data_IF_188036334577
#
_entry.id   IF_188036334577
#
_cell.length_a   1.000
_cell.length_b   1.000
_cell.length_c   1.000
_cell.angle_alpha   90.00
_cell.angle_beta   90.00
_cell.angle_gamma   90.00
#
_symmetry.space_group_name_H-M   'P 1'
#
loop_
_entity.id
_entity.type
_entity.pdbx_description
1 polymer ?
#
# COMPACT_ATOMS: atom_id res chain seq x y z
N UNK A 1 78.98 -16.57 -9.31
CA UNK A 1 79.62 -17.36 -8.80
C UNK A 1 79.10 -19.09 -9.24
N UNK A 2 80.25 -19.61 -9.19
CA UNK A 2 79.69 -21.27 -9.08
C UNK A 2 78.75 -22.02 -9.58
N UNK A 3 78.50 -22.96 -10.83
CA UNK A 3 78.68 -23.95 -11.04
C UNK A 3 78.71 -25.48 -10.49
N UNK A 4 77.50 -25.89 -11.00
CA UNK A 4 78.07 -27.49 -10.93
C UNK A 4 77.28 -28.43 -11.65
N UNK A 5 76.88 -28.81 -12.89
CA UNK A 5 77.06 -29.96 -13.32
C UNK A 5 76.96 -31.61 -12.54
N UNK A 6 76.40 -32.70 -12.60
CA UNK A 6 76.14 -33.20 -13.59
C UNK A 6 75.58 -34.63 -13.74
N UNK A 7 74.91 -35.05 -14.87
CA UNK A 7 74.73 -36.38 -15.63
C UNK A 7 74.38 -37.25 -14.88
N UNK A 8 73.13 -37.60 -15.90
CA UNK A 8 72.92 -39.49 -16.85
C UNK A 8 71.47 -39.20 -17.40
N UNK A 9 71.53 -39.27 -18.77
CA UNK A 9 71.01 -40.28 -19.58
C UNK A 9 70.02 -41.36 -19.41
N UNK A 10 69.42 -41.31 -20.76
CA UNK A 10 68.42 -42.65 -21.36
C UNK A 10 67.26 -42.92 -20.98
N UNK A 11 66.70 -42.52 -21.53
CA UNK A 11 65.29 -42.96 -22.19
C UNK A 11 64.30 -43.86 -21.32
N UNK A 12 63.10 -43.23 -20.69
CA UNK A 12 61.85 -43.99 -20.66
C UNK A 12 61.11 -43.29 -21.01
N UNK A 13 59.73 -43.60 -21.70
CA UNK A 13 58.25 -43.36 -21.95
C UNK A 13 58.14 -42.51 -23.46
N UNK A 14 58.01 -43.11 -24.38
CA UNK A 14 57.06 -42.95 -25.41
C UNK A 14 56.52 -44.18 -25.83
N UNK A 15 55.09 -43.83 -25.43
CA UNK A 15 53.75 -44.76 -25.64
C UNK A 15 52.39 -43.81 -25.27
N UNK A 16 51.65 -43.26 -25.68
CA UNK A 16 51.00 -43.79 -26.78
C UNK A 16 50.69 -42.70 -27.54
N UNK A 17 51.24 -42.98 -28.96
CA UNK A 17 49.90 -42.60 -30.27
C UNK A 17 49.00 -43.33 -30.67
N UNK A 18 48.20 -43.21 -30.82
CA UNK A 18 47.30 -44.26 -31.29
C UNK A 18 47.35 -44.64 -32.61
N UNK A 19 48.33 -44.89 -33.57
CA UNK A 19 48.70 -45.26 -34.77
C UNK A 19 47.89 -46.69 -34.61
N UNK A 20 46.64 -46.72 -35.60
CA UNK A 20 46.13 -48.13 -36.32
C UNK A 20 46.55 -48.50 -37.46
N UNK A 21 47.84 -49.00 -36.91
CA UNK A 21 48.67 -49.84 -38.48
C UNK A 21 48.18 -51.34 -38.40
N UNK A 22 47.69 -51.44 -39.32
CA UNK A 22 46.49 -52.98 -39.80
C UNK A 22 48.30 -53.50 -40.31
N UNK A 23 48.74 -54.51 -39.92
CA UNK A 23 49.56 -55.32 -40.07
C UNK A 23 48.88 -56.22 -40.96
N UNK A 24 48.45 -56.56 -41.99
CA UNK A 24 48.23 -57.96 -42.78
C UNK A 24 49.40 -59.00 -42.19
N UNK A 25 48.60 -60.40 -41.54
CA UNK A 25 49.60 -61.23 -41.32
C UNK A 25 49.28 -62.42 -42.06
N UNK A 26 49.51 -62.70 -43.43
CA UNK A 26 49.19 -64.08 -43.80
C UNK A 26 49.95 -64.75 -42.94
N UNK A 27 49.09 -66.02 -42.48
CA UNK A 27 49.35 -67.23 -41.96
C UNK A 27 48.52 -68.26 -43.27
N UNK A 28 49.02 -68.90 -43.57
CA UNK A 28 48.05 -70.37 -44.03
C UNK A 28 48.51 -71.52 -43.60
N UNK A 29 47.73 -72.04 -42.14
CA UNK A 29 47.73 -73.02 -42.20
C UNK A 29 46.04 -73.44 -41.57
N UNK A 30 45.37 -74.43 -41.66
CA UNK A 30 44.57 -75.08 -41.49
C UNK A 30 42.87 -74.42 -40.90
N UNK A 31 42.24 -75.03 -41.72
CA UNK A 31 40.78 -74.75 -42.09
C UNK A 31 40.27 -74.45 -40.59
N UNK A 32 39.71 -72.97 -40.51
CA UNK A 32 38.09 -72.62 -40.19
C UNK A 32 38.04 -71.11 -41.03
N UNK A 33 36.84 -71.21 -41.55
CA UNK A 33 36.06 -69.64 -41.92
C UNK A 33 35.85 -69.18 -41.04
N UNK A 34 36.27 -68.13 -40.06
CA UNK A 34 35.31 -67.04 -39.46
C UNK A 34 34.47 -66.22 -40.99
N UNK A 35 33.70 -66.78 -40.69
CA UNK A 35 32.87 -65.65 -41.67
C UNK A 35 32.75 -64.07 -41.02
N UNK A 36 33.81 -63.66 -41.49
CA UNK A 36 33.27 -61.99 -41.15
C UNK A 36 32.31 -61.65 -41.59
N UNK A 37 30.62 -61.49 -40.65
CA UNK A 37 30.03 -60.49 -40.67
C UNK A 37 30.26 -59.41 -40.07
N UNK A 38 31.26 -58.61 -40.13
CA UNK A 38 30.87 -56.91 -40.13
C UNK A 38 30.91 -56.19 -41.23
N UNK A 39 31.33 -56.25 -42.06
CA UNK A 39 30.84 -55.18 -42.95
C UNK A 39 29.88 -54.56 -43.41
N UNK A 40 28.63 -54.95 -42.88
CA UNK A 40 27.33 -54.19 -43.20
C UNK A 40 26.79 -53.83 -42.26
N UNK A 41 27.36 -53.70 -41.11
CA UNK A 41 27.07 -52.96 -39.46
C UNK A 41 27.47 -51.47 -39.85
N UNK A 42 29.19 -51.50 -40.27
CA UNK A 42 29.46 -50.39 -40.74
C UNK A 42 29.22 -49.18 -41.76
N UNK A 43 28.64 -49.85 -42.67
CA UNK A 43 28.23 -49.22 -44.15
C UNK A 43 26.85 -48.62 -43.77
N UNK A 44 25.92 -49.74 -42.61
CA UNK A 44 24.41 -48.72 -42.62
C UNK A 44 24.39 -47.82 -41.15
N UNK A 45 25.48 -47.76 -40.19
CA UNK A 45 26.28 -47.09 -39.33
C UNK A 45 26.48 -45.63 -40.31
N UNK A 46 27.61 -45.83 -41.18
CA UNK A 46 27.95 -44.62 -41.60
C UNK A 46 26.60 -43.95 -42.67
N UNK A 47 25.77 -44.44 -43.23
CA UNK A 47 24.57 -43.85 -43.57
C UNK A 47 23.88 -43.28 -43.06
N UNK A 48 23.47 -43.87 -41.86
CA UNK A 48 22.33 -43.39 -40.72
C UNK A 48 23.28 -42.13 -40.65
N UNK A 49 24.18 -41.78 -39.94
CA UNK A 49 24.99 -40.72 -39.60
C UNK A 49 25.26 -39.79 -40.76
N UNK A 50 25.42 -39.94 -41.93
CA UNK A 50 24.92 -39.13 -43.04
C UNK A 50 23.83 -38.27 -43.16
N UNK A 51 23.00 -39.28 -42.68
CA UNK A 51 21.44 -38.91 -42.91
C UNK A 51 20.90 -38.05 -41.80
N UNK A 52 21.50 -38.14 -40.86
CA UNK A 52 21.13 -37.31 -39.39
C UNK A 52 21.72 -36.31 -39.63
N UNK A 53 23.06 -36.16 -40.08
CA UNK A 53 23.78 -34.74 -40.36
C UNK A 53 22.78 -33.79 -41.39
N UNK A 54 22.53 -34.13 -42.24
CA UNK A 54 21.87 -34.08 -43.60
C UNK A 54 20.39 -33.66 -43.21
N UNK A 55 19.52 -34.05 -41.75
CA UNK A 55 18.39 -33.93 -41.66
C UNK A 55 18.48 -33.02 -40.28
N UNK A 56 19.83 -33.08 -39.52
CA UNK A 56 20.46 -31.99 -39.16
C UNK A 56 20.30 -30.32 -39.13
N UNK A 57 21.00 -30.59 -40.46
CA UNK A 57 21.29 -29.20 -41.16
C UNK A 57 19.83 -28.75 -41.65
N UNK A 58 19.00 -29.21 -42.25
CA UNK A 58 17.90 -28.63 -42.64
C UNK A 58 16.51 -28.12 -41.41
N UNK A 59 16.89 -29.14 -40.44
CA UNK A 59 15.80 -28.51 -39.18
C UNK A 59 16.75 -27.05 -38.46
N UNK A 60 17.79 -26.96 -38.87
CA UNK A 60 18.94 -26.05 -38.07
C UNK A 60 18.25 -24.81 -39.23
N UNK A 61 18.29 -24.60 -40.36
CA UNK A 61 18.21 -23.72 -41.69
C UNK A 61 16.65 -23.51 -41.58
N UNK A 62 15.81 -24.57 -41.28
CA UNK A 62 14.20 -24.00 -41.39
C UNK A 62 14.14 -23.28 -40.27
N UNK A 63 14.45 -23.36 -38.70
CA UNK A 63 14.41 -23.07 -37.62
C UNK A 63 15.15 -21.74 -38.02
N UNK A 64 16.07 -21.22 -38.45
CA UNK A 64 16.25 -20.17 -38.54
C UNK A 64 16.33 -19.07 -39.23
N UNK A 65 15.41 -19.74 -40.67
CA UNK A 65 14.65 -19.12 -41.46
C UNK A 65 12.87 -18.79 -40.71
N UNK A 66 12.31 -19.52 -39.89
CA UNK A 66 11.42 -18.85 -38.87
C UNK A 66 11.42 -18.12 -38.38
N UNK A 67 12.59 -18.19 -37.29
CA UNK A 67 12.85 -16.97 -36.74
C UNK A 67 13.22 -15.21 -37.28
N UNK A 68 14.03 -15.55 -38.67
CA UNK A 68 13.99 -14.41 -39.23
C UNK A 68 12.45 -13.99 -39.94
N UNK A 69 11.73 -14.56 -39.98
CA UNK A 69 10.12 -14.79 -40.96
C UNK A 69 9.42 -13.77 -39.41
N UNK A 70 9.61 -14.43 -38.56
CA UNK A 70 8.95 -13.49 -37.04
C UNK A 70 9.73 -12.04 -36.82
N UNK A 71 11.00 -12.09 -37.20
CA UNK A 71 11.88 -10.81 -37.45
C UNK A 71 11.18 -9.78 -38.21
N UNK A 72 11.42 -9.75 -39.23
CA UNK A 72 10.75 -8.91 -40.19
C UNK A 72 9.05 -8.86 -39.91
N UNK A 73 8.46 -9.53 -39.40
CA UNK A 73 7.06 -9.53 -38.84
C UNK A 73 6.89 -8.35 -37.77
N UNK A 74 7.61 -9.26 -36.62
CA UNK A 74 7.72 -7.87 -35.61
C UNK A 74 8.20 -6.64 -35.63
N UNK A 75 9.08 -6.56 -36.68
CA UNK A 75 9.34 -5.01 -36.72
C UNK A 75 8.26 -4.37 -37.19
N UNK A 76 7.13 -4.55 -38.08
CA UNK A 76 6.11 -3.85 -38.62
C UNK A 76 4.79 -3.92 -37.77
N UNK A 77 4.91 -5.16 -37.21
CA UNK A 77 3.48 -5.17 -36.17
C UNK A 77 2.76 -4.17 -35.38
N UNK A 78 1.25 -4.28 -35.96
CA UNK A 78 0.78 -2.90 -35.38
C UNK A 78 -0.23 -4.09 -34.53
N UNK A 79 -1.22 -4.82 -35.08
CA UNK A 79 -2.13 -5.40 -34.63
C UNK A 79 -2.09 -7.21 -34.03
N UNK A 80 -2.72 -7.34 -33.05
CA UNK A 80 -2.45 -8.46 -32.39
C UNK A 80 -2.43 -10.00 -33.16
N UNK A 81 -2.99 -9.99 -34.77
CA UNK A 81 -2.96 -10.98 -35.19
C UNK A 81 -1.62 -11.40 -35.94
N UNK A 82 -0.72 -10.12 -36.25
CA UNK A 82 0.22 -10.04 -36.61
C UNK A 82 1.23 -10.30 -35.50
N UNK A 83 1.42 -9.70 -34.10
CA UNK A 83 2.12 -10.86 -33.22
C UNK A 83 2.02 -11.88 -32.88
N UNK A 84 0.80 -12.17 -33.11
CA UNK A 84 0.27 -13.82 -32.49
C UNK A 84 1.24 -14.63 -33.99
N UNK A 85 1.11 -13.98 -35.40
CA UNK A 85 1.71 -14.51 -35.94
C UNK A 85 3.04 -14.69 -35.72
N UNK A 86 4.35 -13.48 -35.07
CA UNK A 86 5.35 -13.44 -34.90
C UNK A 86 5.88 -14.40 -33.86
N UNK A 87 5.20 -14.60 -32.77
CA UNK A 87 4.98 -15.39 -31.60
C UNK A 87 4.71 -17.18 -32.33
N UNK A 88 3.87 -17.51 -33.14
CA UNK A 88 4.15 -18.95 -33.76
C UNK A 88 5.09 -19.09 -34.34
N UNK A 89 5.79 -18.10 -35.38
CA UNK A 89 6.59 -18.32 -35.83
C UNK A 89 7.97 -18.62 -35.26
N UNK A 90 8.27 -17.81 -33.79
CA UNK A 90 9.61 -18.16 -32.77
C UNK A 90 8.86 -19.68 -31.94
N UNK A 91 7.92 -20.39 -32.06
CA UNK A 91 7.67 -21.50 -31.41
C UNK A 91 7.89 -22.64 -32.66
N UNK A 92 7.47 -22.40 -33.39
CA UNK A 92 8.14 -23.01 -35.00
C UNK A 92 9.36 -23.39 -34.72
N UNK A 93 10.29 -22.39 -35.11
CA UNK A 93 11.92 -22.02 -35.04
C UNK A 93 12.21 -22.76 -33.45
N UNK A 94 11.97 -22.72 -32.66
CA UNK A 94 12.35 -23.32 -31.23
C UNK A 94 11.95 -24.73 -31.82
N UNK A 95 10.88 -25.13 -31.85
CA UNK A 95 10.83 -26.59 -32.45
C UNK A 95 11.72 -27.41 -32.96
N UNK A 96 12.01 -26.73 -34.28
CA UNK A 96 12.71 -27.01 -35.15
C UNK A 96 14.10 -26.71 -34.82
N UNK A 97 14.71 -26.28 -33.77
CA UNK A 97 15.69 -26.43 -33.31
C UNK A 97 16.03 -27.27 -32.54
N UNK A 98 14.94 -27.59 -31.69
CA UNK A 98 15.09 -28.66 -30.52
C UNK A 98 15.33 -29.86 -31.10
N UNK A 99 14.74 -30.10 -32.60
CA UNK A 99 15.07 -31.30 -33.64
C UNK A 99 16.28 -32.14 -33.84
N UNK A 100 16.94 -30.74 -33.76
CA UNK A 100 18.42 -31.09 -34.53
C UNK A 100 18.87 -32.17 -33.12
N UNK A 101 19.94 -33.28 -33.91
CA UNK A 101 20.51 -34.14 -33.21
C UNK A 101 22.03 -34.12 -32.44
N UNK A 102 21.68 -34.60 -31.11
CA UNK A 102 22.67 -34.20 -30.35
C UNK A 102 24.54 -34.53 -30.54
N UNK A 103 24.48 -35.67 -31.61
CA UNK A 103 25.78 -35.80 -32.14
C UNK A 103 26.42 -35.10 -33.61
N UNK A 104 25.42 -34.06 -33.90
CA UNK A 104 25.60 -32.91 -35.35
C UNK A 104 26.34 -32.00 -34.88
N UNK A 105 27.18 -31.42 -35.76
CA UNK A 105 27.81 -30.22 -35.79
C UNK A 105 27.13 -29.29 -35.17
N UNK A 106 25.66 -29.02 -35.46
CA UNK A 106 24.59 -27.57 -35.32
C UNK A 106 23.90 -28.06 -34.29
N UNK A 107 24.06 -28.92 -33.66
CA UNK A 107 23.60 -29.13 -31.90
C UNK A 107 23.77 -28.10 -31.23
N UNK A 108 25.25 -28.30 -31.00
CA UNK A 108 25.16 -26.73 -30.15
C UNK A 108 24.94 -25.43 -30.40
N UNK A 109 25.27 -25.16 -31.42
CA UNK A 109 24.58 -23.91 -31.64
C UNK A 109 23.11 -23.64 -32.00
N UNK A 110 22.42 -24.77 -32.37
CA UNK A 110 21.28 -24.98 -32.22
C UNK A 110 20.15 -24.74 -30.97
N UNK A 111 21.49 -25.05 -29.86
CA UNK A 111 20.60 -25.37 -28.33
C UNK A 111 20.68 -23.63 -28.01
N UNK A 112 21.90 -23.01 -28.08
CA UNK A 112 22.02 -21.28 -28.15
C UNK A 112 21.39 -20.72 -28.55
N UNK A 113 20.96 -21.13 -29.69
CA UNK A 113 19.89 -20.31 -30.42
C UNK A 113 17.91 -20.46 -29.78
N UNK A 114 18.02 -21.77 -28.65
CA UNK A 114 17.11 -21.51 -28.64
C UNK A 114 16.25 -21.24 -27.40
N UNK A 115 17.46 -20.63 -26.62
CA UNK A 115 17.49 -19.95 -25.64
C UNK A 115 17.41 -18.09 -25.83
N UNK A 116 17.95 -17.67 -27.08
CA UNK A 116 17.45 -16.95 -27.80
C UNK A 116 15.99 -16.30 -28.05
N UNK A 117 15.74 -17.74 -28.62
CA UNK A 117 14.11 -17.56 -29.43
C UNK A 117 12.80 -17.54 -28.40
N UNK A 118 13.43 -18.28 -27.55
CA UNK A 118 12.19 -18.40 -26.25
C UNK A 118 12.10 -16.39 -25.45
N UNK A 119 13.37 -15.97 -25.63
CA UNK A 119 13.34 -14.78 -25.00
C UNK A 119 12.55 -13.66 -26.10
N UNK A 120 12.81 -13.82 -27.38
CA UNK A 120 11.83 -13.18 -28.33
C UNK A 120 10.65 -13.62 -28.45
N UNK A 121 10.42 -15.11 -28.21
CA UNK A 121 8.18 -15.60 -28.20
C UNK A 121 7.95 -14.67 -26.95
N UNK A 122 8.96 -15.05 -26.11
CA UNK A 122 8.12 -13.89 -24.90
C UNK A 122 7.93 -12.44 -25.07
N UNK A 123 8.93 -12.08 -25.66
CA UNK A 123 8.37 -10.76 -26.57
C UNK A 123 7.52 -10.06 -27.23
N UNK A 124 7.25 -11.23 -28.54
CA UNK A 124 6.45 -11.27 -28.88
C UNK A 124 4.65 -11.28 -28.47
N UNK A 125 5.05 -12.32 -27.62
CA UNK A 125 3.51 -12.69 -26.75
C UNK A 125 3.13 -11.51 -26.25
N UNK A 126 3.85 -10.78 -25.28
CA UNK A 126 3.86 -9.59 -24.79
C UNK A 126 3.47 -8.49 -25.31
N UNK A 127 3.78 -8.05 -26.42
CA UNK A 127 3.26 -7.49 -28.10
C UNK A 127 2.43 -7.80 -28.31
N UNK A 128 1.72 -8.55 -28.28
CA UNK A 128 0.36 -9.61 -28.86
C UNK A 128 -0.58 -8.51 -27.63
N UNK A 129 -0.31 -9.10 -26.55
CA UNK A 129 -1.23 -8.36 -25.20
C UNK A 129 -1.51 -7.15 -25.36
N UNK A 130 -0.43 -5.93 -25.51
CA UNK A 130 -0.86 -5.11 -25.37
C UNK A 130 -0.99 -4.47 -27.18
N UNK A 131 -1.37 -5.06 -28.09
CA UNK A 131 -2.19 -4.78 -28.96
C UNK A 131 -3.35 -5.10 -29.18
N UNK A 132 -3.82 -6.18 -28.24
CA UNK A 132 -5.16 -6.74 -27.59
C UNK A 132 -5.56 -5.74 -26.17
N UNK A 133 -4.68 -5.25 -25.78
CA UNK A 133 -5.27 -4.17 -24.53
C UNK A 133 -6.13 -3.40 -24.38
N UNK A 134 -6.57 -2.94 -25.49
CA UNK A 134 -7.35 -1.64 -25.66
C UNK A 134 -8.97 -2.64 -25.86
N UNK A 135 -9.48 -3.42 -26.95
CA UNK A 135 -10.24 -4.72 -27.07
C UNK A 135 -10.47 -5.27 -25.69
N UNK A 136 -9.45 -5.48 -24.88
CA UNK A 136 -9.64 -6.77 -23.56
C UNK A 136 -10.17 -5.18 -22.66
N UNK A 137 -10.09 -4.59 -22.53
CA UNK A 137 -10.17 -2.76 -21.44
C UNK A 137 -11.36 -2.40 -21.81
N UNK A 138 -11.88 -2.26 -23.38
CA UNK A 138 -13.32 -2.09 -23.31
C UNK A 138 -14.33 -2.91 -22.80
N UNK A 139 -14.22 -4.47 -22.99
CA UNK A 139 -14.47 -5.94 -22.50
C UNK A 139 -15.20 -5.91 -21.07
N UNK A 140 -13.99 -5.47 -20.38
CA UNK A 140 -13.70 -5.52 -18.93
C UNK A 140 -14.51 -3.90 -17.93
N UNK A 141 -14.61 -3.19 -19.05
CA UNK A 141 -15.25 -2.16 -18.82
C UNK A 141 -17.05 -2.20 -18.99
N UNK A 142 -17.37 -2.68 -20.64
CA UNK A 142 -19.16 -3.05 -20.46
C UNK A 142 -19.33 -4.04 -19.22
N UNK A 143 -18.38 -4.79 -18.75
CA UNK A 143 -18.73 -5.94 -17.73
C UNK A 143 -18.73 -5.05 -16.43
N UNK A 144 -17.70 -4.34 -15.81
CA UNK A 144 -18.09 -3.30 -14.43
C UNK A 144 -19.06 -2.72 -14.80
N UNK A 145 -19.47 -2.07 -16.13
CA UNK A 145 -20.79 -1.11 -15.76
C UNK A 145 -22.10 -2.17 -16.12
N UNK A 146 -22.34 -3.13 -16.54
CA UNK A 146 -23.10 -4.79 -16.24
C UNK A 146 -23.13 -4.84 -14.50
N UNK A 147 -22.40 -5.02 -14.02
CA UNK A 147 -21.88 -5.46 -12.57
C UNK A 147 -22.52 -3.90 -11.68
N UNK A 148 -22.08 -2.61 -12.23
CA UNK A 148 -22.35 -1.54 -11.42
C UNK A 148 -24.15 -1.15 -11.50
N UNK A 149 -24.59 -1.81 -12.78
CA UNK A 149 -26.43 -1.38 -12.99
C UNK A 149 -26.99 -2.52 -12.36
N UNK A 150 -26.39 -3.60 -11.52
CA UNK A 150 -26.92 -5.01 -11.27
C UNK A 150 -26.22 -4.87 -9.40
N UNK A 151 -25.66 -4.11 -9.02
CA UNK A 151 -24.70 -3.94 -7.29
C UNK A 151 -25.86 -3.47 -6.47
N UNK A 152 -26.63 -4.68 -5.92
CA UNK A 152 -26.71 -4.29 -4.49
C UNK A 152 -25.96 -4.70 -3.02
N UNK A 153 -25.04 -5.19 -2.95
CA UNK A 153 -24.10 -5.52 -1.99
C UNK A 153 -22.87 -4.81 -1.80
N UNK A 154 -22.00 -4.60 -1.00
CA UNK A 154 -20.66 -4.08 -0.70
C UNK A 154 -19.74 -4.56 -1.78
N UNK A 155 -19.96 -6.60 -1.83
CA UNK A 155 -19.25 -7.11 -2.56
C UNK A 155 -19.31 -7.08 -3.97
N UNK A 156 -20.75 -7.27 -4.17
CA UNK A 156 -21.06 -6.77 -5.56
C UNK A 156 -20.38 -5.76 -6.02
N UNK A 157 -20.32 -4.48 -5.45
CA UNK A 157 -19.63 -2.87 -5.83
C UNK A 157 -18.13 -3.31 -6.03
N UNK A 158 -17.58 -4.01 -4.91
CA UNK A 158 -16.14 -3.95 -4.92
C UNK A 158 -15.44 -5.20 -6.24
N UNK A 159 -16.52 -6.14 -6.37
CA UNK A 159 -16.03 -7.05 -7.64
C UNK A 159 -16.25 -5.61 -9.12
N UNK A 160 -17.59 -4.65 -9.26
CA UNK A 160 -17.29 -3.59 -10.37
C UNK A 160 -15.88 -3.01 -9.88
N UNK A 161 -15.70 -1.99 -8.58
CA UNK A 161 -14.41 -1.65 -8.48
C UNK A 161 -12.69 -2.00 -9.20
N UNK A 162 -13.26 -4.04 -9.33
CA UNK A 162 -11.74 -4.37 -9.81
C UNK A 162 -11.69 -4.49 -11.20
N UNK A 163 -12.73 -4.65 -11.83
CA UNK A 163 -13.57 -4.83 -13.08
C UNK A 163 -13.00 -3.51 -13.72
N UNK A 164 -14.07 -2.20 -13.15
CA UNK A 164 -12.99 -1.07 -13.87
C UNK A 164 -11.50 -0.94 -13.67
N UNK A 165 -10.75 -0.91 -12.64
CA UNK A 165 -9.23 -0.85 -12.54
C UNK A 165 -8.60 -1.73 -13.33
N UNK A 166 -9.27 -3.16 -13.16
CA UNK A 166 -9.07 -3.87 -14.74
C UNK A 166 -8.92 -3.15 -16.15
N UNK A 167 -9.73 -2.90 -16.36
CA UNK A 167 -9.71 -1.90 -17.57
C UNK A 167 -8.74 -0.56 -17.84
N UNK A 168 -8.70 0.09 -16.53
CA UNK A 168 -8.20 0.83 -16.51
C UNK A 168 -6.56 0.29 -17.11
N UNK A 169 -5.80 -0.47 -16.11
CA UNK A 169 -4.67 -0.72 -16.11
C UNK A 169 -4.51 -1.58 -17.85
N UNK A 170 -5.39 -2.39 -18.40
CA UNK A 170 -5.43 -2.46 -19.89
C UNK A 170 -5.20 -0.93 -20.83
N UNK A 171 -6.17 -0.37 -20.25
CA UNK A 171 -5.89 1.16 -21.44
C UNK A 171 -4.88 1.73 -20.74
N UNK A 172 -4.28 1.96 -20.04
CA UNK A 172 -2.62 2.27 -19.72
C UNK A 172 -1.75 1.43 -20.43
N UNK A 173 -2.01 0.54 -20.77
CA UNK A 173 -1.08 -0.58 -21.50
C UNK A 173 -0.91 -0.24 -23.33
N UNK A 174 -2.27 0.28 -23.37
CA UNK A 174 -2.27 0.44 -24.99
C UNK A 174 -1.17 0.91 -25.54
N UNK A 175 -0.16 0.69 -26.54
CA UNK A 175 1.21 0.84 -27.02
C UNK A 175 0.69 2.56 -27.97
N UNK A 176 1.42 3.47 -27.69
CA UNK A 176 1.46 5.21 -28.62
C UNK A 176 1.45 4.88 -29.85
N UNK A 177 1.69 3.75 -30.73
CA UNK A 177 1.66 3.61 -32.20
C UNK A 177 0.47 2.94 -32.72
N UNK A 178 -0.77 2.42 -31.41
CA UNK A 178 -1.89 1.74 -31.96
C UNK A 178 -2.86 3.02 -32.27
N UNK A 179 -3.75 2.21 -33.26
CA UNK A 179 -4.59 3.60 -34.02
C UNK A 179 -5.62 3.75 -32.75
N UNK A 180 -5.48 2.78 -32.03
CA UNK A 180 -6.85 3.02 -30.52
C UNK A 180 -6.24 3.46 -29.43
N UNK A 181 -4.80 4.53 -29.18
CA UNK A 181 -3.99 4.98 -28.49
C UNK A 181 -4.92 6.21 -28.29
N UNK A 182 -5.28 7.21 -28.96
CA UNK A 182 -6.46 8.26 -28.60
C UNK A 182 -7.92 7.91 -28.10
N UNK A 183 -8.32 6.81 -28.49
CA UNK A 183 -9.90 6.65 -27.99
C UNK A 183 -9.04 6.24 -26.37
N UNK A 184 -8.15 5.69 -26.42
CA UNK A 184 -7.79 4.78 -24.94
C UNK A 184 -7.49 5.72 -24.01
N UNK A 185 -6.45 7.01 -24.59
CA UNK A 185 -6.16 7.72 -23.61
C UNK A 185 -7.70 8.87 -23.02
N UNK A 186 -8.52 9.37 -24.14
CA UNK A 186 -10.02 9.56 -23.65
C UNK A 186 -10.83 8.50 -22.23
N UNK A 187 -10.72 7.43 -22.69
CA UNK A 187 -11.29 6.37 -21.85
C UNK A 187 -11.34 6.24 -20.61
N UNK A 188 -9.49 6.25 -20.35
CA UNK A 188 -8.98 6.44 -19.16
C UNK A 188 -9.37 6.97 -18.46
N UNK A 189 -9.98 8.50 -18.12
CA UNK A 189 -10.50 9.27 -17.46
C UNK A 189 -11.47 9.16 -17.12
N UNK A 190 -12.46 8.28 -18.74
CA UNK A 190 -14.13 8.04 -17.52
C UNK A 190 -13.95 6.77 -17.00
N UNK A 191 -13.51 6.10 -17.18
CA UNK A 191 -12.60 4.66 -16.33
C UNK A 191 -12.30 5.31 -14.63
N UNK A 192 -11.24 6.13 -14.70
CA UNK A 192 -11.28 7.09 -13.52
C UNK A 192 -12.34 7.44 -12.62
N UNK A 193 -13.00 7.94 -13.51
CA UNK A 193 -14.35 8.43 -13.05
C UNK A 193 -15.61 7.29 -12.32
N UNK A 194 -15.59 6.37 -13.27
CA UNK A 194 -16.15 5.05 -12.67
C UNK A 194 -15.75 4.05 -11.63
N UNK A 195 -14.46 4.58 -11.69
CA UNK A 195 -13.77 3.64 -10.30
C UNK A 195 -14.23 4.52 -8.93
N UNK A 196 -14.14 5.72 -8.96
CA UNK A 196 -14.38 6.73 -7.59
C UNK A 196 -15.99 6.62 -7.64
N UNK A 197 -16.86 6.22 -8.46
CA UNK A 197 -18.28 6.72 -8.43
C UNK A 197 -18.58 5.39 -7.74
N UNK A 198 -17.89 3.68 -8.02
CA UNK A 198 -18.11 2.33 -7.69
C UNK A 198 -17.62 2.54 -6.56
N UNK A 199 -16.25 3.19 -6.44
CA UNK A 199 -15.68 3.03 -4.74
C UNK A 199 -16.59 3.80 -3.72
N UNK A 200 -17.50 4.95 -4.34
CA UNK A 200 -18.49 5.65 -3.15
C UNK A 200 -19.57 5.19 -3.22
N UNK A 201 -20.22 3.64 -4.16
CA UNK A 201 -21.61 3.33 -3.73
C UNK A 201 -20.58 1.70 -3.12
N UNK A 202 -19.59 1.65 -2.68
CA UNK A 202 -19.04 0.24 -2.16
C UNK A 202 -18.97 0.92 -0.19
N UNK A 203 -19.25 2.15 -0.29
CA UNK A 203 -18.97 2.90 1.11
C UNK A 203 -20.32 3.03 1.34
N UNK A 204 -21.40 3.03 0.79
CA UNK A 204 -23.10 3.30 0.92
C UNK A 204 -23.27 2.18 1.28
N UNK A 205 -22.93 1.23 0.90
CA UNK A 205 -23.38 -0.41 0.75
C UNK A 205 -22.73 -1.17 1.76
N UNK A 206 -21.71 -0.67 2.49
CA UNK A 206 -21.00 -0.84 4.16
C UNK A 206 -21.53 -0.38 4.89
N UNK A 207 -22.62 0.66 4.54
CA UNK A 207 -22.52 1.62 5.58
C UNK A 207 -23.51 1.05 6.86
N UNK A 208 -24.26 0.07 6.23
CA UNK A 208 -25.42 -0.57 7.51
C UNK A 208 -24.81 -1.06 8.14
N UNK A 209 -23.59 -2.20 7.52
CA UNK A 209 -22.96 -2.58 8.83
C UNK A 209 -21.58 -2.01 9.72
N UNK A 210 -21.20 -0.53 9.28
CA UNK A 210 -20.44 0.18 9.99
C UNK A 210 -21.46 1.15 10.81
N UNK A 211 -22.71 1.14 10.81
CA UNK A 211 -23.74 1.81 11.58
C UNK A 211 -23.96 0.86 12.68
N UNK A 212 -24.13 -0.40 12.19
CA UNK A 212 -24.48 -1.66 13.66
C UNK A 212 -23.23 -1.53 14.35
N UNK A 213 -22.21 -1.24 14.07
CA UNK A 213 -20.13 -1.49 14.58
C UNK A 213 -19.91 -0.48 15.43
N UNK A 214 -21.01 0.52 14.92
CA UNK A 214 -20.28 2.13 15.98
C UNK A 214 -21.84 1.81 17.01
N UNK A 215 -22.94 1.56 16.99
CA UNK A 215 -24.56 1.35 17.90
C UNK A 215 -23.87 0.50 18.84
N UNK A 216 -23.11 -0.73 18.75
CA UNK A 216 -22.61 -1.80 19.36
C UNK A 216 -21.55 -1.71 20.13
N UNK A 217 -20.11 -0.60 19.89
CA UNK A 217 -19.31 0.25 20.77
C UNK A 217 -20.18 1.43 21.41
N UNK A 218 -21.23 2.06 20.52
CA UNK A 218 -21.93 2.84 21.90
C UNK A 218 -22.29 2.53 23.00
N UNK A 219 -23.03 0.90 22.94
CA UNK A 219 -24.06 0.34 23.51
C UNK A 219 -23.23 -0.31 24.28
N UNK A 220 -21.98 -0.73 24.67
CA UNK A 220 -20.73 -1.22 25.50
C UNK A 220 -20.54 -0.08 26.35
N UNK A 221 -20.13 0.54 25.61
CA UNK A 221 -19.30 2.17 26.16
C UNK A 221 -20.54 2.76 27.70
N UNK A 222 -22.06 2.62 27.12
CA UNK A 222 -23.37 3.21 28.18
C UNK A 222 -23.06 2.26 29.52
N UNK A 223 -22.23 0.87 29.77
CA UNK A 223 -22.27 0.61 30.67
C UNK A 223 -21.18 0.79 31.07
N UNK A 224 -20.46 1.69 31.38
CA UNK A 224 -18.96 1.58 31.70
C UNK A 224 -18.54 3.36 32.22
N UNK A 225 -19.14 4.27 31.11
CA UNK A 225 -19.04 5.76 31.21
C UNK A 225 -19.40 6.24 32.50
N UNK A 226 -18.64 6.90 32.77
CA UNK A 226 -18.85 7.93 34.35
C UNK A 226 -18.76 9.46 34.34
N UNK A 227 -17.57 9.80 33.38
CA UNK A 227 -17.43 11.18 33.41
C UNK A 227 -18.10 11.28 31.98
N UNK A 228 -18.18 12.76 32.18
CA UNK A 228 -19.06 13.46 31.00
C UNK A 228 -18.28 13.50 29.66
N UNK A 229 -16.54 13.48 29.36
CA UNK A 229 -16.38 12.91 28.36
C UNK A 229 -16.79 11.64 27.89
N UNK A 230 -16.77 10.67 28.51
CA UNK A 230 -17.21 9.48 27.82
C UNK A 230 -18.76 9.35 27.28
N UNK A 231 -19.09 9.94 28.03
CA UNK A 231 -20.73 10.23 27.95
C UNK A 231 -21.32 11.26 26.66
N UNK A 232 -20.30 11.99 26.43
CA UNK A 232 -19.88 12.69 24.75
C UNK A 232 -19.66 11.78 23.69
N UNK A 233 -18.81 10.65 24.28
CA UNK A 233 -17.75 9.47 22.97
C UNK A 233 -19.02 8.99 22.88
N UNK A 234 -19.97 8.24 23.63
CA UNK A 234 -21.15 7.45 23.69
C UNK A 234 -22.06 8.33 22.40
N UNK A 235 -22.31 9.24 22.85
CA UNK A 235 -23.25 10.54 22.21
C UNK A 235 -22.12 10.53 20.61
N UNK A 236 -21.54 10.65 20.22
CA UNK A 236 -20.90 10.88 19.03
C UNK A 236 -21.27 9.62 18.13
N UNK A 237 -20.87 8.56 18.78
CA UNK A 237 -20.80 7.10 18.16
C UNK A 237 -22.15 6.92 18.12
N UNK A 238 -22.80 6.94 18.47
CA UNK A 238 -24.62 7.42 18.40
C UNK A 238 -25.06 7.98 17.33
N UNK A 239 -24.61 9.25 17.10
CA UNK A 239 -24.71 10.31 15.52
C UNK A 239 -23.69 9.53 14.76
N UNK A 240 -22.77 9.07 14.73
CA UNK A 240 -22.09 8.52 13.78
C UNK A 240 -23.11 7.42 13.24
N UNK A 241 -23.43 6.23 14.05
CA UNK A 241 -24.86 4.99 14.04
C UNK A 241 -25.68 5.73 13.05
N UNK A 242 -26.18 6.68 13.11
CA UNK A 242 -27.47 6.81 12.72
C UNK A 242 -27.03 7.82 11.26
N UNK A 243 -25.79 8.65 11.00
CA UNK A 243 -25.27 8.89 9.92
C UNK A 243 -25.35 7.76 8.78
N UNK A 244 -24.47 7.03 9.37
CA UNK A 244 -24.05 5.76 8.43
C UNK A 244 -25.74 5.13 8.14
N UNK A 245 -26.61 5.00 8.60
CA UNK A 245 -28.39 4.18 9.12
C UNK A 245 -28.76 5.28 7.86
N UNK A 246 -28.59 6.64 7.93
CA UNK A 246 -29.17 7.14 6.83
C UNK A 246 -28.35 7.02 5.14
N UNK A 247 -27.45 6.58 5.43
CA UNK A 247 -26.53 6.55 3.99
C UNK A 247 -26.64 5.22 3.38
N UNK A 248 -27.92 4.78 3.99
CA UNK A 248 -27.85 3.24 3.25
C UNK A 248 -28.62 3.64 2.72
N UNK A 249 -28.56 3.02 1.21
CA UNK A 249 -29.28 3.04 -0.43
C UNK A 249 -30.83 2.37 -0.10
N UNK A 250 -31.91 2.87 -0.63
CA UNK A 250 -32.85 2.52 -1.07
C UNK A 250 -32.98 0.95 -1.63
N UNK A 251 -32.40 1.00 -2.28
CA UNK A 251 -32.24 -0.59 -3.04
C UNK A 251 -31.55 -1.29 -1.94
N UNK A 252 -30.92 -1.28 -0.91
CA UNK A 252 -30.17 -2.04 0.03
C UNK A 252 -31.48 -3.08 0.49
N UNK A 253 -30.92 -3.99 0.88
CA UNK A 253 -31.76 -5.32 1.84
C UNK A 253 -32.26 -4.77 2.99
N UNK A 254 -31.39 -4.12 3.84
CA UNK A 254 -31.12 -3.73 5.35
C UNK A 254 -31.74 -2.31 4.76
N UNK A 255 -32.63 -1.49 3.70
CA UNK A 255 -32.65 -0.39 3.94
C UNK A 255 -33.75 0.02 5.27
N UNK A 256 -34.75 -0.56 4.95
CA UNK A 256 -35.46 -0.76 5.92
C UNK A 256 -35.59 -0.51 7.25
N UNK A 257 -34.78 -1.86 7.30
CA UNK A 257 -34.44 -1.78 8.84
C UNK A 257 -33.64 -0.70 9.36
N UNK A 258 -32.43 -0.42 8.36
CA UNK A 258 -31.74 1.07 8.80
C UNK A 258 -32.49 2.14 9.22
N UNK A 259 -33.71 2.43 8.30
CA UNK A 259 -34.44 3.30 8.52
C UNK A 259 -34.98 3.30 10.29
N UNK A 260 -35.79 2.12 10.41
CA UNK A 260 -36.05 1.94 11.78
C UNK A 260 -35.27 2.31 12.82
N UNK A 261 -33.82 1.68 12.84
CA UNK A 261 -32.79 2.16 13.81
C UNK A 261 -32.45 3.16 13.67
N UNK A 262 -32.65 3.79 12.50
CA UNK A 262 -32.37 5.67 12.87
C UNK A 262 -33.76 6.19 14.29
N UNK A 263 -34.75 5.64 14.36
CA UNK A 263 -35.53 6.03 15.40
C UNK A 263 -35.31 5.85 16.51
N UNK A 264 -34.49 4.39 16.71
CA UNK A 264 -34.45 3.83 18.00
C UNK A 264 -32.97 4.97 18.67
N UNK A 265 -31.81 5.20 17.76
CA UNK A 265 -30.40 5.63 18.00
C UNK A 265 -30.74 6.66 18.45
N UNK A 266 -31.84 7.48 17.58
CA UNK A 266 -32.22 8.81 17.84
C UNK A 266 -32.31 9.10 19.63
N UNK A 267 -33.21 8.20 20.10
CA UNK A 267 -33.79 8.44 21.33
C UNK A 267 -32.48 8.30 22.32
N UNK A 268 -31.59 6.92 22.06
CA UNK A 268 -30.06 6.94 22.88
C UNK A 268 -29.05 7.95 22.61
N UNK A 269 -29.01 8.70 21.42
CA UNK A 269 -28.39 9.61 21.19
C UNK A 269 -28.65 10.97 22.02
N UNK A 270 -30.04 11.45 22.29
CA UNK A 270 -30.68 12.17 23.14
C UNK A 270 -30.50 12.25 24.80
N UNK A 271 -30.34 10.79 24.98
CA UNK A 271 -29.83 10.15 26.38
C UNK A 271 -28.99 10.55 26.83
N UNK A 272 -27.43 9.85 25.54
CA UNK A 272 -25.92 10.23 26.00
C UNK A 272 -26.14 11.60 26.31
N UNK A 273 -26.27 12.84 25.17
CA UNK A 273 -26.28 14.23 25.51
C UNK A 273 -26.88 14.56 26.89
N UNK A 274 -28.03 14.10 27.03
CA UNK A 274 -28.74 14.36 28.45
C UNK A 274 -27.52 14.40 29.76
N UNK A 275 -27.06 12.67 29.59
CA UNK A 275 -26.16 12.40 30.97
C UNK A 275 -24.85 13.04 30.92
N UNK A 276 -24.58 13.39 29.28
CA UNK A 276 -23.30 13.99 29.22
C UNK A 276 -23.33 15.61 29.89
N UNK A 277 -24.63 16.28 29.66
CA UNK A 277 -24.89 17.25 30.03
C UNK A 277 -25.20 17.76 31.87
N UNK A 278 -26.19 16.67 32.27
CA UNK A 278 -25.97 16.63 33.92
C UNK A 278 -24.48 16.60 34.51
N UNK A 279 -23.64 15.27 34.06
CA UNK A 279 -22.53 14.78 34.53
C UNK A 279 -21.77 16.65 34.66
N UNK A 280 -21.45 17.52 33.40
CA UNK A 280 -20.72 18.79 33.08
C UNK A 280 -21.52 19.51 34.49
N UNK A 281 -22.87 19.80 34.45
CA UNK A 281 -23.42 20.47 35.43
C UNK A 281 -23.30 20.17 36.99
N UNK A 282 -22.94 18.80 37.39
CA UNK A 282 -22.60 18.81 38.89
C UNK A 282 -21.26 18.93 38.88
N UNK A 283 -20.07 18.44 37.91
CA UNK A 283 -19.02 19.17 38.25
C UNK A 283 -18.49 20.78 38.54
N UNK A 284 -19.91 21.20 37.47
CA UNK A 284 -19.41 22.83 37.66
C UNK A 284 -19.81 23.41 39.29
N UNK A 285 -21.22 22.88 39.48
CA UNK A 285 -21.81 23.17 40.85
C UNK A 285 -21.23 23.46 41.62
N UNK A 286 -20.40 21.33 42.07
CA UNK A 286 -19.21 21.06 43.18
C UNK A 286 -18.23 21.87 43.29
N UNK A 287 -17.90 22.48 42.30
CA UNK A 287 -16.77 23.65 42.02
C UNK A 287 -16.75 25.50 42.59
N UNK A 288 -18.52 25.48 42.70
CA UNK A 288 -19.27 26.59 43.16
C UNK A 288 -19.38 26.24 44.81
N UNK A 289 -19.38 24.94 45.25
CA UNK A 289 -19.43 25.37 46.75
C UNK A 289 -18.32 24.91 47.76
N UNK A 290 -17.32 24.53 47.08
CA UNK A 290 -16.01 24.77 47.40
C UNK A 290 -14.74 25.84 47.05
N UNK A 291 -15.42 27.11 46.38
CA UNK A 291 -14.90 28.01 46.13
C UNK A 291 -15.72 29.13 47.14
N UNK A 292 -16.21 28.77 48.65
CA UNK A 292 -15.81 30.00 49.36
C UNK A 292 -14.29 30.88 49.83
N UNK A 293 -13.83 31.19 48.40
CA UNK A 293 -12.46 32.04 47.94
C UNK A 293 -13.23 33.24 47.64
N UNK A 294 -14.44 33.28 47.38
CA UNK A 294 -15.28 33.98 46.49
C UNK A 294 -15.13 35.71 47.59
N UNK A 295 -14.39 35.77 48.97
CA UNK A 295 -14.46 37.01 49.64
C UNK A 295 -13.09 37.31 49.61
N UNK A 296 -12.40 37.06 48.83
CA UNK A 296 -11.26 38.61 48.59
C UNK A 296 -11.83 39.16 47.72
N UNK A 297 -12.46 40.33 49.06
CA UNK A 297 -12.61 41.72 48.08
C UNK A 297 -11.56 42.71 47.87
N UNK A 298 -11.69 42.83 46.61
CA UNK A 298 -10.64 43.80 45.99
C UNK A 298 -11.99 44.62 45.78
N UNK A 299 -11.51 45.82 46.53
CA UNK A 299 -12.15 47.21 46.68
C UNK A 299 -12.11 47.92 44.74
N UNK A 300 -13.63 48.12 44.92
CA UNK A 300 -13.70 48.93 43.53
C UNK A 300 -12.86 49.57 42.86
N UNK A 301 -12.45 50.69 43.79
CA UNK A 301 -11.53 51.59 43.66
C UNK A 301 -9.91 50.95 42.90
N UNK A 302 -9.59 49.72 43.11
CA UNK A 302 -8.41 49.20 42.10
C UNK A 302 -8.56 48.70 41.20
N UNK A 303 -10.10 47.63 40.89
CA UNK A 303 -10.09 47.56 39.72
C UNK A 303 -9.98 48.76 38.65
N UNK A 304 -10.93 49.85 38.76
CA UNK A 304 -11.41 51.03 38.31
C UNK A 304 -9.74 52.13 37.73
N UNK A 305 -8.28 51.64 38.98
CA UNK A 305 -7.20 52.43 37.92
C UNK A 305 -6.68 51.66 37.52
N UNK A 306 -6.75 50.49 37.88
CA UNK A 306 -6.12 49.01 36.47
C UNK A 306 -6.15 49.36 35.30
N UNK A 307 -7.92 49.15 34.85
CA UNK A 307 -8.43 49.56 34.09
C UNK A 307 -8.27 51.00 33.48
N UNK A 308 -7.63 52.14 34.27
CA UNK A 308 -7.47 53.34 33.37
C UNK A 308 -5.82 53.43 32.87
N UNK A 309 -5.01 52.50 32.82
CA UNK A 309 -3.72 52.81 33.58
C UNK A 309 -3.01 51.75 32.29
N UNK A 310 -3.53 51.29 31.25
CA UNK A 310 -3.21 50.11 30.36
C UNK A 310 -1.57 50.09 29.57
N UNK A 311 -0.89 48.76 30.39
CA UNK A 311 0.09 48.69 30.48
C UNK A 311 1.32 48.77 32.16
N UNK A 312 1.35 47.63 32.29
CA UNK A 312 2.05 47.15 33.55
C UNK A 312 3.07 47.89 34.91
N UNK A 313 2.63 48.44 35.26
CA UNK A 313 2.92 48.86 36.47
C UNK A 313 2.89 48.19 37.87
N UNK A 314 3.42 46.66 37.98
CA UNK A 314 2.92 45.86 38.90
C UNK A 314 3.78 45.93 40.30
N UNK A 315 4.13 46.74 40.20
CA UNK A 315 4.53 47.29 41.88
C UNK A 315 4.00 48.39 42.31
N UNK A 316 3.06 49.55 41.97
CA UNK A 316 2.14 50.17 41.96
C UNK A 316 0.64 49.58 42.44
N UNK A 317 0.74 48.52 41.68
CA UNK A 317 -0.48 47.39 41.92
C UNK A 317 -0.22 46.50 43.41
N UNK A 318 1.01 46.59 43.61
CA UNK A 318 1.56 45.61 44.94
C UNK A 318 1.27 46.54 45.84
N UNK A 319 1.70 47.90 46.01
CA UNK A 319 1.62 48.98 46.80
C UNK A 319 0.34 49.00 47.30
N UNK A 320 -0.87 49.01 46.50
CA UNK A 320 -2.34 48.99 46.65
C UNK A 320 -2.59 48.14 47.20
N UNK A 321 -2.23 46.68 46.92
CA UNK A 321 -2.74 45.38 47.74
C UNK A 321 -2.40 45.47 48.73
N UNK A 322 -1.13 45.94 49.28
CA UNK A 322 -0.45 46.01 50.91
C UNK A 322 -1.05 46.67 51.36
N UNK A 323 -1.78 48.18 51.39
CA UNK A 323 -2.80 48.92 52.41
C UNK A 323 -3.34 47.95 53.25
N UNK A 324 -4.05 46.72 52.46
CA UNK A 324 -4.93 45.50 53.56
C UNK A 324 -4.27 44.23 53.88
N UNK A 325 -3.17 44.23 53.43
CA UNK A 325 -2.57 42.92 53.73
C UNK A 325 -0.97 43.22 54.54
N UNK A 326 -0.62 42.55 55.28
CA UNK A 326 0.59 43.26 56.06
C UNK A 326 1.53 42.27 55.38
N UNK A 327 3.00 43.13 54.94
CA UNK A 327 3.76 43.13 53.82
C UNK A 327 4.99 41.85 54.02
N UNK A 328 5.02 41.79 55.72
CA UNK A 328 6.07 40.40 55.89
C UNK A 328 5.86 39.22 55.06
N UNK A 329 4.63 39.19 54.39
CA UNK A 329 3.85 37.63 54.70
C UNK A 329 3.56 37.06 53.02
N UNK A 330 4.78 38.32 52.02
CA UNK A 330 4.51 38.13 50.28
C UNK A 330 5.52 37.94 50.14
N UNK A 331 5.87 37.20 48.98
CA UNK A 331 6.58 36.67 47.78
C UNK A 331 6.65 37.44 47.09
N UNK A 332 7.56 38.52 46.34
CA UNK A 332 7.84 39.17 45.00
C UNK A 332 7.25 38.25 43.96
N UNK A 333 6.89 38.75 42.87
CA UNK A 333 5.68 37.88 41.93
C UNK A 333 7.12 37.48 40.93
N UNK A 334 6.64 36.56 40.55
CA UNK A 334 7.59 35.65 39.27
C UNK A 334 6.93 35.73 38.01
N UNK A 335 7.55 35.80 37.12
CA UNK A 335 6.72 35.39 35.50
C UNK A 335 6.96 34.38 35.05
N UNK A 336 5.62 33.44 35.20
CA UNK A 336 5.82 32.38 34.43
C UNK A 336 6.05 32.40 33.10
N UNK A 337 5.48 33.42 32.29
CA UNK A 337 5.22 33.15 30.84
C UNK A 337 4.76 34.93 30.99
N UNK A 338 5.30 35.32 29.35
CA UNK A 338 4.16 36.12 28.66
C UNK A 338 2.62 36.44 29.10
N UNK A 339 2.63 37.42 29.98
CA UNK A 339 1.14 37.41 30.18
C UNK A 339 0.60 36.95 31.06
N UNK A 340 1.24 36.33 31.87
CA UNK A 340 1.22 35.43 33.30
C UNK A 340 1.81 35.18 34.41
N UNK A 341 1.69 35.82 35.80
CA UNK A 341 2.03 36.08 36.50
C UNK A 341 1.82 35.20 37.98
N UNK A 342 3.06 34.70 38.15
CA UNK A 342 2.47 34.10 39.98
C UNK A 342 3.28 34.88 41.51
N UNK A 343 1.46 35.31 42.03
CA UNK A 343 2.09 35.30 43.81
C UNK A 343 1.54 34.30 44.14
N UNK A 344 2.63 34.17 45.27
CA UNK A 344 2.67 33.23 46.63
C UNK A 344 2.52 34.19 47.66
N UNK A 345 1.84 34.16 48.37
CA UNK A 345 1.37 34.55 50.27
C UNK A 345 1.02 33.91 51.23
N UNK A 346 1.38 33.92 52.21
CA UNK A 346 1.04 33.74 53.20
C UNK A 346 -0.59 34.15 54.22
N UNK A 347 -1.10 32.89 54.40
CA UNK A 347 -2.42 32.87 55.21
C UNK A 347 -1.98 32.84 56.63
N UNK A 348 -2.37 33.66 57.61
CA UNK A 348 -2.18 32.93 59.36
C UNK A 348 -3.47 32.19 59.10
N UNK A 349 -2.94 31.13 59.43
CA UNK A 349 -3.95 30.12 60.33
C UNK A 349 -4.19 30.51 61.70
N UNK A 350 -5.06 30.13 62.49
CA UNK A 350 -5.17 30.85 63.47
C UNK A 350 -4.42 29.82 64.79
N UNK A 351 -3.89 29.00 64.21
CA UNK A 351 -3.17 28.04 64.91
C UNK A 351 -1.90 27.61 64.48
N UNK A 352 -0.93 28.02 65.61
CA UNK A 352 0.41 27.87 65.46
C UNK A 352 1.89 26.72 64.43
N UNK A 353 0.86 26.02 63.83
CA UNK A 353 1.67 24.85 62.72
C UNK A 353 2.36 25.49 61.66
N UNK A 354 3.65 25.38 61.94
CA UNK A 354 3.99 25.93 60.93
C UNK A 354 3.64 24.72 59.77
N UNK A 355 2.68 24.78 58.31
CA UNK A 355 3.30 24.12 57.46
C UNK A 355 2.43 25.29 56.47
N UNK A 356 3.30 25.76 55.29
CA UNK A 356 3.25 26.46 54.36
C UNK A 356 2.04 25.99 53.51
N UNK A 357 1.07 26.94 53.35
CA UNK A 357 -0.30 26.29 52.21
C UNK A 357 -0.03 26.98 51.18
N UNK A 358 0.62 26.68 50.02
CA UNK A 358 1.15 27.10 48.67
C UNK A 358 -0.10 27.22 48.20
N UNK A 359 -0.54 29.19 48.48
CA UNK A 359 -1.91 29.50 47.74
C UNK A 359 -1.11 30.24 46.49
N UNK A 360 -1.65 30.03 45.39
CA UNK A 360 -1.04 29.93 44.06
C UNK A 360 -1.87 31.01 43.12
N UNK A 361 -1.64 32.02 43.12
CA UNK A 361 -2.49 33.22 42.36
C UNK A 361 -1.98 33.05 41.55
N UNK A 362 -2.52 32.65 39.45
CA UNK A 362 -2.30 32.71 38.79
C UNK A 362 -3.08 33.84 37.70
N UNK A 363 -2.49 35.10 37.42
CA UNK A 363 -3.09 36.19 36.26
C UNK A 363 -2.48 36.26 35.28
N UNK A 364 -3.77 36.00 34.30
CA UNK A 364 -3.56 36.18 32.53
C UNK A 364 -3.75 37.54 32.11
N UNK A 365 -2.80 37.95 31.31
CA UNK A 365 -3.25 39.41 30.78
C UNK A 365 -4.15 38.53 29.93
N UNK A 366 -5.34 38.80 29.20
CA UNK A 366 -6.02 38.81 28.30
C UNK A 366 -7.07 40.35 27.75
N UNK A 367 -6.32 41.07 27.36
CA UNK A 367 -6.83 42.84 26.81
C UNK A 367 -8.29 42.14 25.79
N UNK A 368 -8.46 41.20 25.29
CA UNK A 368 -9.59 40.97 24.53
C UNK A 368 -10.91 40.09 25.29
N UNK A 369 -11.37 40.12 26.40
CA UNK A 369 -12.18 39.96 27.52
C UNK A 369 -12.71 40.01 28.41
N UNK A 370 -13.32 41.50 28.94
CA UNK A 370 -13.26 42.00 30.26
C UNK A 370 -14.37 41.35 31.61
N UNK A 371 -14.98 39.82 30.62
CA UNK A 371 -15.73 39.28 31.33
C UNK A 371 -15.94 38.03 32.30
N UNK A 372 -14.11 37.36 32.18
CA UNK A 372 -13.82 36.16 32.48
C UNK A 372 -12.62 36.77 33.14
N UNK A 373 -12.81 36.88 34.32
CA UNK A 373 -11.58 36.65 35.19
C UNK A 373 -11.24 35.28 36.38
N UNK A 374 -11.01 34.44 35.96
CA UNK A 374 -10.86 33.68 36.71
C UNK A 374 -8.92 33.19 37.39
N UNK A 375 -9.60 33.36 38.52
CA UNK A 375 -8.75 33.09 39.54
C UNK A 375 -8.51 31.21 39.85
N UNK A 376 -7.30 30.96 39.59
CA UNK A 376 -6.84 29.47 39.92
C UNK A 376 -6.53 29.02 40.92
N UNK A 377 -6.67 29.05 42.10
CA UNK A 377 -5.81 28.58 42.74
C UNK A 377 -6.01 26.86 42.94
N UNK A 378 -5.40 25.90 43.25
CA UNK A 378 -5.33 24.88 43.34
C UNK A 378 -5.91 23.85 43.99
#
# INVERSE_FOLDING_TARGET
MLKNTSRLKSSDMLSRLGGVTFIFAFALVGGYLVSWKMSGQTAAVVAANQNAISAAQKSYELGAMKAHQSILIGRSAQTEAEWNRAAHLWQEAIQLMQEVPPKTPEYTLAQQKIAEYQSHLIYAKDAQLKASAFRLGTNQATEAFTKSQTAKTEADWQAAVSLWQSALKLMQAVPKYSAHYPQARHKISEYEANVRHAQKEVQKAGAFRMAVKAATEASALVQSAKTAGEWNLVANLWGKAIELMKSVPPGNENYITAMEKVWEYQGKLKYAKQKSADLQAASTANKDSDSDFSKIYIPAKVQNEALSKGQVYLEELFSAMADGLDLDDMESPSVIKPGVYMIRYRLNAADGDEKWPETVAVFFDNLANPLGHQVIVP
#
